data_IF_488423716989
#
_entry.id   IF_488423716989
#
_cell.length_a   1.000
_cell.length_b   1.000
_cell.length_c   1.000
_cell.angle_alpha   90.00
_cell.angle_beta   90.00
_cell.angle_gamma   90.00
#
_symmetry.space_group_name_H-M   'P 1'
#
loop_
_entity.id
_entity.type
_entity.pdbx_description
1 polymer ?
#
# COMPACT_ATOMS: atom_id res chain seq x y z
N UNK A 1 -7.57 9.88 -24.70
CA UNK A 1 -8.18 9.03 -24.05
C UNK A 1 -9.30 9.66 -23.19
N UNK A 2 -10.95 9.29 -23.47
CA UNK A 2 -12.12 9.52 -22.45
C UNK A 2 -11.99 8.71 -21.07
N UNK A 3 -11.47 9.08 -19.73
CA UNK A 3 -11.65 9.05 -18.25
C UNK A 3 -12.77 8.59 -18.07
N UNK A 4 -13.33 7.32 -17.19
CA UNK A 4 -14.46 7.21 -16.87
C UNK A 4 -14.38 7.83 -15.40
N UNK A 5 -15.38 8.49 -14.92
CA UNK A 5 -15.44 8.85 -13.60
C UNK A 5 -16.52 8.12 -12.83
N UNK A 6 -15.95 6.50 -12.65
CA UNK A 6 -16.79 6.16 -11.89
C UNK A 6 -15.97 5.14 -10.42
N UNK A 7 -16.04 4.44 -10.00
CA UNK A 7 -15.64 3.24 -9.75
C UNK A 7 -14.17 2.91 -10.10
N UNK A 8 -12.95 2.57 -10.20
CA UNK A 8 -12.14 1.37 -10.46
C UNK A 8 -11.63 0.18 -9.74
N UNK A 9 -11.38 -0.87 -9.82
CA UNK A 9 -11.28 -1.99 -9.50
C UNK A 9 -10.37 -2.12 -7.80
N UNK A 10 -10.83 -3.15 -7.06
CA UNK A 10 -10.79 -2.59 -5.70
C UNK A 10 -9.31 -2.45 -5.22
N UNK A 11 -7.96 -3.19 -5.77
CA UNK A 11 -6.99 -3.40 -6.09
C UNK A 11 -6.62 -2.25 -6.42
N UNK A 12 -6.90 -1.23 -7.55
CA UNK A 12 -6.34 -0.34 -8.33
C UNK A 12 -6.32 -0.40 -9.48
N UNK A 13 -6.48 0.16 -10.45
CA UNK A 13 -6.70 0.30 -11.86
C UNK A 13 -5.95 -0.86 -12.78
N UNK A 14 -6.25 -1.67 -13.14
CA UNK A 14 -5.24 -2.82 -14.42
C UNK A 14 -3.25 -1.92 -14.72
N UNK A 15 -4.08 -1.50 -15.77
CA UNK A 15 -3.13 -0.61 -16.20
C UNK A 15 -1.84 0.63 -15.02
N UNK A 16 -2.39 0.74 -14.02
CA UNK A 16 -2.06 2.04 -13.00
C UNK A 16 -0.95 0.74 -12.28
N UNK A 17 -1.72 -0.46 -11.65
CA UNK A 17 -0.67 -1.34 -11.23
C UNK A 17 0.43 -1.64 -12.14
N UNK A 18 0.22 -2.11 -13.15
CA UNK A 18 1.35 -2.79 -14.07
C UNK A 18 2.34 -1.73 -14.63
N UNK A 19 1.73 -0.74 -14.39
CA UNK A 19 3.08 0.47 -14.74
C UNK A 19 3.81 1.07 -13.05
N UNK A 20 3.22 0.95 -12.11
CA UNK A 20 3.29 0.49 -10.68
C UNK A 20 4.46 -0.29 -10.51
N UNK A 21 4.72 -1.50 -11.03
CA UNK A 21 5.25 -3.02 -11.02
C UNK A 21 6.38 -2.44 -11.92
N UNK A 22 6.74 -1.65 -13.02
CA UNK A 22 8.51 -1.44 -13.60
C UNK A 22 8.97 -1.04 -12.60
N UNK A 23 8.58 0.12 -12.04
CA UNK A 23 9.33 0.52 -10.55
C UNK A 23 10.48 -0.69 -9.81
N UNK A 24 9.77 -1.71 -10.30
CA UNK A 24 10.36 -2.87 -9.05
C UNK A 24 10.73 -3.91 -10.26
N UNK A 25 12.35 -4.42 -9.84
CA UNK A 25 12.99 -5.50 -10.35
C UNK A 25 11.90 -7.03 -10.26
N UNK A 26 11.32 -7.03 -9.37
CA UNK A 26 10.45 -8.31 -9.00
C UNK A 26 9.58 -8.00 -8.66
N UNK A 27 8.66 -7.55 -8.85
CA UNK A 27 7.11 -7.10 -8.34
C UNK A 27 5.99 -7.18 -9.72
N UNK A 28 5.16 -8.10 -9.77
CA UNK A 28 4.41 -8.15 -11.03
C UNK A 28 3.39 -7.14 -10.47
N UNK A 29 2.26 -6.64 -11.30
CA UNK A 29 1.01 -6.22 -11.45
C UNK A 29 -0.01 -6.40 -10.07
N UNK A 30 -0.13 -7.82 -10.11
CA UNK A 30 -0.97 -8.80 -9.60
C UNK A 30 -0.52 -8.36 -7.73
N UNK A 31 0.56 -7.96 -7.71
CA UNK A 31 1.90 -7.70 -6.06
C UNK A 31 1.10 -6.48 -5.98
N UNK A 32 0.72 -5.56 -6.05
CA UNK A 32 0.27 -4.19 -6.16
C UNK A 32 -1.03 -4.16 -5.90
N UNK A 33 -1.17 -3.35 -4.47
CA UNK A 33 -2.55 -2.72 -4.04
C UNK A 33 -2.08 -1.18 -4.06
N UNK A 34 -2.98 -0.45 -4.80
CA UNK A 34 -3.27 0.58 -4.61
C UNK A 34 -3.87 0.98 -3.75
N UNK A 35 -3.48 2.44 -3.13
CA UNK A 35 -3.84 3.07 -1.89
C UNK A 35 -3.93 4.65 -2.34
N UNK A 36 -4.79 5.43 -1.56
CA UNK A 36 -4.76 6.85 -1.68
C UNK A 36 -3.81 7.42 -0.65
N UNK A 37 -2.82 7.65 -1.24
CA UNK A 37 -1.62 8.05 -0.61
C UNK A 37 -0.84 6.61 0.25
N UNK A 38 0.60 7.09 0.78
CA UNK A 38 1.44 6.00 1.45
C UNK A 38 0.97 5.68 3.14
N UNK A 39 0.10 6.79 3.74
CA UNK A 39 -0.27 6.76 5.16
C UNK A 39 -1.69 5.29 5.07
N UNK A 40 -2.24 5.41 3.46
CA UNK A 40 -3.44 4.38 3.99
C UNK A 40 -2.83 2.91 3.98
N UNK A 41 -1.75 3.14 2.93
CA UNK A 41 -1.16 1.51 2.95
C UNK A 41 -0.44 1.14 3.96
N UNK A 42 0.29 1.93 4.95
CA UNK A 42 0.82 2.14 6.32
C UNK A 42 -0.23 1.54 7.19
N UNK A 43 -1.30 2.18 7.00
CA UNK A 43 -2.83 1.82 7.99
C UNK A 43 -3.47 0.55 7.85
N UNK A 44 -3.37 -0.01 6.64
CA UNK A 44 -3.80 -0.75 6.00
C UNK A 44 -3.09 -2.43 6.55
N UNK A 45 -1.53 -2.16 6.28
CA UNK A 45 -0.52 -3.19 6.86
C UNK A 45 -0.65 -3.62 8.59
N UNK A 46 -0.58 -1.99 8.61
CA UNK A 46 -0.49 -2.44 10.47
C UNK A 46 -1.56 -3.45 10.98
N UNK A 47 -3.23 -2.62 10.63
CA UNK A 47 -4.40 -3.79 10.83
C UNK A 47 -4.21 -4.69 10.46
N UNK A 48 -3.79 -4.91 9.31
CA UNK A 48 -3.93 -6.47 8.38
C UNK A 48 -2.90 -7.39 8.87
N UNK A 49 -1.57 -7.10 8.84
CA UNK A 49 -0.61 -7.96 9.07
C UNK A 49 -0.08 -8.69 10.78
N UNK A 50 -0.77 -7.30 11.42
CA UNK A 50 -0.47 -7.68 12.97
C UNK A 50 -1.38 -8.63 13.93
N UNK A 51 -1.00 -8.78 15.02
CA UNK A 51 -1.76 -9.14 16.01
C UNK A 51 -1.58 -8.67 17.33
N UNK A 52 -2.93 -8.73 18.11
CA UNK A 52 -2.28 -8.12 19.59
C UNK A 52 -1.69 -9.02 20.42
N UNK A 53 -0.45 -8.12 20.59
CA UNK A 53 0.82 -9.10 21.14
C UNK A 53 2.26 -9.48 20.59
N UNK A 54 2.08 -9.24 19.07
CA UNK A 54 3.22 -9.10 18.37
C UNK A 54 4.38 -8.15 18.52
N UNK A 55 5.47 -8.50 18.35
CA UNK A 55 6.78 -7.51 18.86
C UNK A 55 7.38 -6.62 17.20
N UNK A 56 7.00 -5.29 17.59
CA UNK A 56 7.30 -4.77 15.77
C UNK A 56 8.89 -4.28 16.01
N UNK A 57 9.67 -4.15 15.30
CA UNK A 57 10.85 -3.17 15.36
C UNK A 57 11.01 -2.27 13.97
N UNK A 58 10.43 -1.06 14.72
CA UNK A 58 10.64 0.08 13.52
C UNK A 58 11.97 1.02 13.77
N UNK A 59 11.94 1.64 12.48
CA UNK A 59 13.25 2.48 12.80
C UNK A 59 12.56 4.02 13.68
N UNK A 60 14.22 4.25 14.71
CA UNK A 60 13.74 5.87 14.98
C UNK A 60 14.82 6.94 14.93
N UNK A 61 15.08 8.17 14.61
CA UNK A 61 13.58 8.57 14.39
C UNK A 61 13.57 8.77 12.80
N UNK A 62 12.46 8.33 12.84
CA UNK A 62 11.20 8.22 11.29
C UNK A 62 9.81 8.46 11.44
N UNK A 63 9.01 8.81 10.47
CA UNK A 63 7.88 8.64 9.76
C UNK A 63 7.00 8.32 10.81
N UNK A 64 5.94 8.92 11.56
CA UNK A 64 5.46 9.19 12.78
C UNK A 64 4.48 7.70 12.81
N UNK A 65 3.69 7.58 11.47
CA UNK A 65 2.68 6.16 11.62
C UNK A 65 3.37 5.25 11.43
N UNK A 66 4.88 4.89 11.04
CA UNK A 66 5.77 3.83 11.03
C UNK A 66 5.34 3.27 12.84
N UNK A 67 5.15 3.97 13.35
CA UNK A 67 5.26 2.89 14.97
C UNK A 67 3.66 3.72 15.78
N UNK A 68 3.35 4.77 15.03
CA UNK A 68 1.58 5.29 16.09
C UNK A 68 0.69 4.56 15.71
N UNK A 69 0.65 3.81 14.74
CA UNK A 69 -0.82 3.40 13.77
C UNK A 69 -0.80 1.84 14.16
N UNK A 70 0.46 1.23 14.52
CA UNK A 70 0.42 -0.67 14.93
C UNK A 70 -0.26 -0.79 16.16
#
# INVERSE_FOLDING_TARGET
RRVRLGYTETRGGAELRAEIATLYERIEGEDVLVHAGAQEAIFGFMNAALEPGDHVVAHWPAYASLHEVA
#
